data_IF_693315116782
#
_entry.id   IF_693315116782
#
_cell.length_a   1.000
_cell.length_b   1.000
_cell.length_c   1.000
_cell.angle_alpha   90.00
_cell.angle_beta   90.00
_cell.angle_gamma   90.00
#
_symmetry.space_group_name_H-M   'P 1'
#
loop_
_entity.id
_entity.type
_entity.pdbx_description
1 polymer ?
#
# COMPACT_ATOMS: atom_id res chain seq x y z
N UNK A 1 -71.01 -36.71 48.30
CA UNK A 1 -69.95 -37.10 48.34
C UNK A 1 -68.78 -37.60 47.20
N UNK A 2 -67.50 -36.32 47.06
CA UNK A 2 -66.38 -37.37 46.24
C UNK A 2 -65.09 -37.24 46.92
N UNK A 3 -65.01 -38.47 47.04
CA UNK A 3 -63.22 -39.06 47.14
C UNK A 3 -62.12 -38.52 45.73
N UNK A 4 -61.63 -37.63 45.78
CA UNK A 4 -60.73 -37.49 44.99
C UNK A 4 -59.38 -36.82 45.38
N UNK A 5 -58.74 -37.98 46.23
CA UNK A 5 -57.00 -37.53 46.32
C UNK A 5 -56.21 -39.10 46.88
N UNK A 6 -56.58 -39.87 45.58
CA UNK A 6 -55.20 -41.28 45.81
C UNK A 6 -53.75 -40.23 45.41
N UNK A 7 -52.87 -40.65 46.84
CA UNK A 7 -51.43 -40.06 46.60
C UNK A 7 -50.53 -41.04 45.49
N UNK A 8 -50.92 -41.95 45.03
CA UNK A 8 -50.24 -42.56 44.01
C UNK A 8 -50.30 -42.35 42.77
N UNK A 9 -51.04 -41.33 42.08
CA UNK A 9 -50.82 -40.90 40.71
C UNK A 9 -49.97 -39.78 40.18
N UNK A 10 -50.03 -38.85 41.36
CA UNK A 10 -49.11 -37.71 41.34
C UNK A 10 -47.43 -38.31 41.24
N UNK A 11 -47.15 -39.27 41.91
CA UNK A 11 -45.73 -39.67 41.39
C UNK A 11 -44.85 -40.18 40.51
N UNK A 12 -46.17 -41.13 39.82
CA UNK A 12 -45.80 -41.38 38.35
C UNK A 12 -45.19 -40.42 37.01
N UNK A 13 -46.18 -39.38 37.13
CA UNK A 13 -46.20 -38.03 36.50
C UNK A 13 -44.66 -36.95 36.63
N UNK A 14 -44.53 -36.89 37.96
CA UNK A 14 -42.65 -36.61 38.13
C UNK A 14 -41.97 -37.76 37.95
N UNK A 15 -41.59 -38.41 37.41
CA UNK A 15 -40.70 -39.49 37.05
C UNK A 15 -40.78 -39.23 36.11
N UNK A 16 -42.00 -39.51 35.24
CA UNK A 16 -42.10 -39.49 33.38
C UNK A 16 -41.69 -37.75 33.10
N UNK A 17 -41.65 -37.17 33.76
CA UNK A 17 -41.45 -35.60 33.55
C UNK A 17 -39.77 -35.36 33.52
N UNK A 18 -38.69 -35.76 34.55
CA UNK A 18 -37.70 -35.99 34.61
C UNK A 18 -36.97 -36.30 33.78
N UNK A 19 -37.37 -37.68 33.40
CA UNK A 19 -36.50 -38.41 32.47
C UNK A 19 -36.56 -38.25 31.11
N UNK A 20 -37.96 -37.05 30.41
CA UNK A 20 -38.29 -36.67 29.36
C UNK A 20 -37.18 -35.73 28.98
N UNK A 21 -36.96 -34.54 30.07
CA UNK A 21 -35.94 -33.68 29.95
C UNK A 21 -35.03 -33.84 30.03
N UNK A 22 -34.31 -35.46 30.60
CA UNK A 22 -32.89 -35.94 30.73
C UNK A 22 -32.60 -36.39 29.14
N UNK A 23 -33.42 -37.19 28.30
CA UNK A 23 -33.36 -37.34 26.98
C UNK A 23 -33.40 -36.76 26.25
N UNK A 24 -34.13 -35.35 25.97
CA UNK A 24 -34.12 -34.35 25.32
C UNK A 24 -32.78 -33.59 25.41
N UNK A 25 -32.34 -33.62 26.39
CA UNK A 25 -30.50 -32.51 26.89
C UNK A 25 -29.99 -33.65 26.09
N UNK A 26 -29.75 -35.00 26.75
CA UNK A 26 -28.84 -35.86 25.67
C UNK A 26 -29.29 -36.06 23.94
N UNK A 27 -30.09 -36.00 23.50
CA UNK A 27 -30.21 -35.44 22.18
C UNK A 27 -29.92 -34.45 21.26
N UNK A 28 -30.25 -32.96 22.57
CA UNK A 28 -29.76 -32.30 22.08
C UNK A 28 -27.65 -31.68 22.00
N UNK A 29 -27.45 -32.40 23.20
CA UNK A 29 -25.95 -32.56 23.50
C UNK A 29 -25.23 -33.18 21.68
N UNK A 30 -26.08 -34.50 21.15
CA UNK A 30 -26.14 -34.79 20.11
C UNK A 30 -25.69 -33.79 18.94
N UNK A 31 -26.70 -33.41 19.07
CA UNK A 31 -26.85 -31.85 17.85
C UNK A 31 -26.81 -31.60 17.90
N UNK A 32 -25.86 -31.15 19.06
CA UNK A 32 -24.82 -29.59 19.15
C UNK A 32 -23.11 -29.94 18.75
N UNK A 33 -22.92 -31.57 19.01
CA UNK A 33 -21.73 -32.10 19.01
C UNK A 33 -21.97 -32.56 17.18
N UNK A 34 -22.74 -32.89 16.45
CA UNK A 34 -23.23 -33.11 15.05
C UNK A 34 -22.72 -31.43 14.58
N UNK A 35 -23.71 -30.62 14.80
CA UNK A 35 -23.19 -29.43 14.17
C UNK A 35 -22.33 -28.37 14.47
N UNK A 36 -21.16 -28.52 15.19
CA UNK A 36 -20.04 -27.97 15.16
C UNK A 36 -19.09 -28.80 14.55
N UNK A 37 -18.97 -30.15 14.48
CA UNK A 37 -18.46 -31.08 13.60
C UNK A 37 -18.79 -30.56 12.22
N UNK A 38 -19.95 -30.07 11.35
CA UNK A 38 -20.14 -29.50 10.50
C UNK A 38 -20.35 -28.40 9.93
N UNK A 39 -19.90 -27.77 11.00
CA UNK A 39 -19.92 -26.23 11.29
C UNK A 39 -18.20 -26.07 11.13
N UNK A 40 -17.84 -26.54 11.78
CA UNK A 40 -15.92 -26.41 11.54
C UNK A 40 -15.32 -26.43 10.16
N UNK A 41 -15.95 -28.24 9.63
CA UNK A 41 -15.98 -28.23 8.70
C UNK A 41 -16.05 -26.83 6.77
N UNK A 42 -17.49 -26.89 7.53
CA UNK A 42 -17.71 -25.27 6.32
C UNK A 42 -17.66 -24.53 6.49
N UNK A 43 -17.28 -23.89 7.66
CA UNK A 43 -16.32 -22.27 8.16
C UNK A 43 -15.16 -22.44 7.81
N UNK A 44 -14.16 -23.90 7.75
CA UNK A 44 -12.90 -23.84 7.32
C UNK A 44 -13.14 -23.58 5.84
N UNK A 45 -14.07 -24.49 4.96
CA UNK A 45 -13.83 -24.18 3.60
C UNK A 45 -14.42 -22.86 2.58
N UNK A 46 -15.16 -22.13 3.79
CA UNK A 46 -15.45 -21.19 3.24
C UNK A 46 -14.75 -20.00 3.53
N UNK A 47 -14.10 -19.67 4.87
CA UNK A 47 -12.92 -18.80 5.14
C UNK A 47 -11.98 -19.18 4.28
N UNK A 48 -11.52 -20.65 3.50
CA UNK A 48 -10.34 -20.57 2.76
C UNK A 48 -11.02 -20.24 1.40
N UNK A 49 -11.67 -20.43 0.48
CA UNK A 49 -12.57 -19.82 -0.30
C UNK A 49 -12.23 -18.29 -0.46
N UNK A 50 -12.84 -17.63 0.69
CA UNK A 50 -12.76 -16.14 1.27
C UNK A 50 -11.49 -15.79 1.00
N UNK A 51 -10.36 -16.42 1.64
CA UNK A 51 -9.03 -16.62 2.13
C UNK A 51 -8.40 -15.93 0.39
N UNK A 52 -9.10 -17.13 -0.36
CA UNK A 52 -7.91 -17.24 -1.76
C UNK A 52 -8.44 -16.41 -3.00
N UNK A 53 -10.30 -15.83 -2.84
CA UNK A 53 -10.81 -15.11 -3.13
C UNK A 53 -10.16 -13.09 -3.19
N UNK A 54 -9.90 -13.35 -1.66
CA UNK A 54 -9.56 -12.17 -1.73
C UNK A 54 -7.79 -12.08 -1.93
N UNK A 55 -7.20 -13.01 -1.93
CA UNK A 55 -5.76 -12.69 -2.63
C UNK A 55 -5.70 -12.75 -3.77
N UNK A 56 -6.27 -13.17 -4.35
CA UNK A 56 -6.32 -13.21 -6.19
C UNK A 56 -6.80 -11.43 -6.16
N UNK A 57 -8.24 -10.87 -5.71
CA UNK A 57 -8.55 -9.71 -5.86
C UNK A 57 -6.92 -8.91 -5.15
N UNK A 58 -6.41 -9.00 -4.08
CA UNK A 58 -5.62 -7.93 -3.83
C UNK A 58 -4.17 -8.15 -4.82
N UNK A 59 -4.01 -9.34 -5.61
CA UNK A 59 -3.25 -9.62 -6.92
C UNK A 59 -3.54 -8.95 -8.22
N UNK A 60 -4.87 -8.67 -8.53
CA UNK A 60 -5.28 -8.07 -9.54
C UNK A 60 -5.01 -6.92 -9.34
N UNK A 61 -5.47 -5.89 -8.24
CA UNK A 61 -5.20 -4.84 -7.55
C UNK A 61 -3.64 -4.40 -7.41
N UNK A 62 -3.02 -5.18 -6.94
CA UNK A 62 -1.73 -5.02 -7.47
C UNK A 62 -1.21 -4.74 -8.64
N UNK A 63 -1.47 -5.92 -9.23
CA UNK A 63 -0.89 -5.56 -10.66
C UNK A 63 -1.60 -4.27 -11.48
N UNK A 64 -3.02 -3.67 -11.46
CA UNK A 64 -3.48 -2.82 -12.18
C UNK A 64 -2.88 -1.37 -11.46
N UNK A 65 -2.01 -1.22 -10.23
CA UNK A 65 -2.07 -0.08 -9.90
C UNK A 65 -0.55 -0.34 -10.44
N UNK A 66 0.03 -1.34 -10.24
CA UNK A 66 1.59 -1.53 -10.96
C UNK A 66 1.62 -0.78 -12.27
N UNK A 67 0.44 -1.42 -12.98
CA UNK A 67 0.63 -1.16 -14.78
C UNK A 67 0.06 0.15 -14.59
N UNK A 68 -0.63 1.01 -13.27
CA UNK A 68 -0.99 2.86 -13.73
C UNK A 68 0.31 3.18 -13.02
N UNK A 69 1.20 2.53 -12.33
CA UNK A 69 2.21 3.67 -11.63
C UNK A 69 3.54 3.55 -12.95
N UNK A 70 3.80 2.76 -13.61
CA UNK A 70 4.44 2.35 -14.84
C UNK A 70 4.08 3.34 -15.86
N UNK A 71 2.63 3.25 -15.87
CA UNK A 71 2.16 4.37 -17.14
C UNK A 71 2.12 6.31 -16.61
N UNK A 72 2.06 5.88 -15.50
CA UNK A 72 2.44 7.34 -14.66
C UNK A 72 3.36 7.73 -15.18
N UNK A 73 4.74 6.49 -14.64
CA UNK A 73 5.91 7.08 -14.65
C UNK A 73 6.18 7.16 -15.99
N UNK A 74 5.92 6.64 -17.03
CA UNK A 74 6.44 6.82 -18.46
C UNK A 74 5.44 8.50 -18.93
N UNK A 75 4.69 8.86 -18.34
CA UNK A 75 4.13 9.94 -18.63
C UNK A 75 4.72 11.06 -18.15
N UNK A 76 5.26 11.14 -17.04
CA UNK A 76 5.99 11.94 -16.07
C UNK A 76 7.29 12.22 -16.87
N UNK A 77 8.14 10.82 -16.92
CA UNK A 77 9.10 11.22 -17.86
C UNK A 77 8.80 11.98 -19.30
N UNK A 78 7.70 11.74 -20.08
CA UNK A 78 7.71 12.68 -21.10
C UNK A 78 7.58 13.93 -20.55
N UNK A 79 6.75 14.03 -19.65
CA UNK A 79 6.53 15.27 -18.96
C UNK A 79 7.62 16.54 -18.99
N UNK A 80 8.98 15.83 -18.08
CA UNK A 80 10.39 16.24 -17.67
C UNK A 80 10.83 16.54 -18.53
N UNK A 81 10.22 15.96 -20.08
CA UNK A 81 11.21 15.88 -21.31
C UNK A 81 10.80 16.98 -22.34
N UNK A 82 9.29 17.26 -22.06
CA UNK A 82 8.84 18.28 -22.52
C UNK A 82 9.31 19.75 -22.23
N UNK A 83 9.08 19.96 -20.54
CA UNK A 83 9.48 20.60 -19.48
C UNK A 83 11.25 21.00 -19.99
N UNK A 84 12.02 20.60 -19.87
CA UNK A 84 12.98 20.63 -20.31
C UNK A 84 13.70 21.20 -21.80
N UNK A 85 12.43 20.29 -22.95
CA UNK A 85 12.54 21.17 -24.43
C UNK A 85 12.12 21.90 -24.65
N UNK A 86 10.97 22.58 -23.86
CA UNK A 86 10.34 23.97 -23.86
C UNK A 86 10.62 24.97 -23.21
N UNK A 87 11.56 24.68 -22.35
CA UNK A 87 12.45 25.59 -21.24
C UNK A 87 14.54 25.96 -22.09
N UNK A 88 14.38 25.12 -22.73
CA UNK A 88 15.46 24.75 -23.87
C UNK A 88 15.76 26.05 -25.20
N UNK A 89 13.96 25.46 -25.48
CA UNK A 89 13.36 26.40 -26.51
C UNK A 89 13.34 27.85 -26.27
N UNK A 90 12.95 27.86 -25.31
CA UNK A 90 12.86 29.80 -24.70
C UNK A 90 13.91 29.83 -24.07
N UNK A 91 15.37 29.33 -23.31
CA UNK A 91 16.68 29.76 -23.36
C UNK A 91 17.18 30.18 -24.77
N UNK A 92 17.08 29.52 -25.64
CA UNK A 92 17.62 29.74 -27.24
C UNK A 92 17.08 30.69 -27.81
N UNK A 93 16.01 31.14 -27.71
CA UNK A 93 15.05 32.69 -27.91
C UNK A 93 15.47 33.84 -27.29
N UNK A 94 16.05 33.71 -25.79
CA UNK A 94 16.06 34.53 -25.06
C UNK A 94 17.72 34.72 -24.73
N UNK A 95 18.15 34.35 -25.59
CA UNK A 95 19.97 34.52 -25.68
C UNK A 95 20.41 34.48 -24.44
N UNK A 96 19.63 33.90 -23.43
CA UNK A 96 20.12 33.28 -22.06
C UNK A 96 20.40 31.56 -22.22
N UNK A 97 21.34 31.44 -22.81
CA UNK A 97 21.87 29.82 -22.35
C UNK A 97 22.04 29.73 -20.70
N UNK A 98 21.06 29.56 -20.06
CA UNK A 98 21.42 28.72 -18.63
C UNK A 98 21.90 28.05 -19.04
N UNK A 99 23.17 27.75 -19.30
CA UNK A 99 24.25 26.53 -18.73
C UNK A 99 24.25 26.06 -17.28
N UNK A 100 23.41 25.07 -17.02
CA UNK A 100 22.72 24.47 -15.70
C UNK A 100 23.79 24.13 -15.08
N UNK A 101 24.91 25.31 -14.68
CA UNK A 101 25.83 24.62 -13.66
C UNK A 101 26.67 25.88 -12.78
N UNK A 102 26.82 25.87 -11.74
CA UNK A 102 27.17 27.12 -10.99
C UNK A 102 28.59 27.81 -11.76
N UNK A 103 28.81 29.15 -11.82
CA UNK A 103 29.69 29.84 -11.97
C UNK A 103 31.08 28.88 -11.41
N UNK A 104 31.95 28.75 -12.17
CA UNK A 104 33.16 28.59 -12.01
C UNK A 104 34.23 30.06 -11.31
N UNK A 105 34.27 29.91 -9.86
CA UNK A 105 34.70 31.06 -9.45
C UNK A 105 36.34 30.92 -8.79
N UNK A 106 37.01 31.67 -9.13
CA UNK A 106 37.89 32.29 -8.45
C UNK A 106 38.54 33.49 -7.44
N UNK A 107 39.05 33.17 -6.57
CA UNK A 107 39.66 33.92 -5.73
C UNK A 107 40.61 35.45 -6.58
N UNK A 108 40.46 36.60 -5.71
CA UNK A 108 40.74 38.03 -6.61
C UNK A 108 42.36 37.83 -6.49
N UNK A 109 42.90 37.27 -5.96
CA UNK A 109 44.24 36.86 -5.44
C UNK A 109 44.78 36.43 -6.58
N UNK A 110 43.67 35.09 -6.92
CA UNK A 110 44.48 33.96 -8.24
C UNK A 110 44.14 34.16 -9.58
N UNK A 111 43.28 35.74 -9.44
CA UNK A 111 42.34 36.20 -11.10
C UNK A 111 43.98 36.80 -11.09
N UNK A 112 44.61 37.34 -10.57
CA UNK A 112 45.91 38.01 -10.90
C UNK A 112 47.25 37.40 -11.27
N UNK A 113 47.16 35.92 -11.26
CA UNK A 113 47.87 35.00 -11.81
C UNK A 113 47.41 34.41 -12.98
N UNK A 114 48.50 35.10 -14.25
CA UNK A 114 47.95 34.95 -15.48
C UNK A 114 47.49 33.09 -16.05
N UNK A 115 48.45 32.32 -15.15
CA UNK A 115 48.39 30.66 -15.05
C UNK A 115 46.52 30.31 -14.61
N UNK A 116 46.44 30.70 -13.53
CA UNK A 116 45.40 30.32 -12.80
C UNK A 116 44.12 30.77 -13.19
N UNK A 117 44.45 32.26 -13.82
CA UNK A 117 43.39 32.40 -14.89
C UNK A 117 42.99 32.28 -16.19
N UNK A 118 43.85 31.56 -16.40
CA UNK A 118 43.81 31.10 -18.07
C UNK A 118 43.41 29.92 -17.65
N UNK A 119 43.56 28.77 -16.91
CA UNK A 119 43.32 27.54 -15.96
C UNK A 119 41.64 27.70 -15.91
N UNK A 120 41.30 28.80 -15.15
CA UNK A 120 39.75 28.75 -14.39
C UNK A 120 38.74 29.44 -16.09
N UNK A 121 39.43 30.08 -17.12
CA UNK A 121 38.56 30.54 -18.23
C UNK A 121 38.70 29.03 -19.07
N UNK A 122 39.74 28.45 -19.14
CA UNK A 122 39.28 27.02 -20.02
C UNK A 122 38.18 26.22 -18.97
N UNK A 123 38.00 26.05 -18.15
CA UNK A 123 37.17 24.96 -17.32
C UNK A 123 35.81 26.24 -17.81
N UNK A 124 35.68 27.14 -17.10
CA UNK A 124 34.30 27.36 -17.45
C UNK A 124 33.62 27.32 -18.96
N UNK A 125 35.08 27.85 -20.01
CA UNK A 125 34.40 27.22 -21.41
C UNK A 125 33.95 25.87 -21.60
N UNK A 126 34.86 25.44 -20.96
CA UNK A 126 34.33 23.47 -21.19
C UNK A 126 33.09 23.16 -20.55
N UNK A 127 32.54 23.81 -19.54
CA UNK A 127 31.58 23.38 -18.97
C UNK A 127 30.45 24.70 -19.71
N UNK A 128 30.56 25.21 -20.04
CA UNK A 128 29.97 26.31 -20.95
C UNK A 128 29.39 27.44 -19.43
N UNK A 129 29.43 27.42 -18.29
CA UNK A 129 29.46 28.58 -17.19
C UNK A 129 30.66 29.82 -17.45
N UNK A 130 29.60 30.63 -16.98
CA UNK A 130 30.24 32.17 -16.48
C UNK A 130 31.52 31.99 -15.68
N UNK A 131 32.85 32.61 -15.69
CA UNK A 131 34.20 32.58 -14.69
C UNK A 131 33.48 33.84 -13.78
N UNK A 132 33.33 33.82 -12.31
CA UNK A 132 33.37 34.91 -11.77
C UNK A 132 34.63 35.01 -11.04
N UNK A 133 35.02 36.20 -10.38
CA UNK A 133 35.81 36.34 -9.28
C UNK A 133 35.40 37.24 -8.28
N UNK A 134 35.96 36.19 -7.47
CA UNK A 134 35.07 36.45 -5.98
C UNK A 134 36.00 37.57 -5.30
N UNK A 135 35.35 38.74 -4.90
CA UNK A 135 36.40 39.70 -4.49
C UNK A 135 36.31 39.92 -3.02
N UNK A 136 35.70 38.72 -2.23
CA UNK A 136 35.80 39.08 -0.56
C UNK A 136 37.97 39.10 -0.51
#
# INVERSE_FOLDING_TARGET
MACKSCPFFMSKQKEQHMTDTTNQSELMDKFIEKIESKLADAVISKVSERVEQQIKGISEKNETLLKELVASKSTTDDFAAMLTEATNKIASATGTAQTGGDPVVIAKVDARDVKKYAAAKAEAERRDVPLHIDRS
#
